data_IF_936430864923
#
_entry.id   IF_936430864923
#
_cell.length_a   1.000
_cell.length_b   1.000
_cell.length_c   1.000
_cell.angle_alpha   90.00
_cell.angle_beta   90.00
_cell.angle_gamma   90.00
#
_symmetry.space_group_name_H-M   'P 1'
#
loop_
_entity.id
_entity.type
_entity.pdbx_description
1 polymer ?
#
# COMPACT_ATOMS: atom_id res chain seq x y z
N UNK A 1 56.88 34.18 50.24
CA UNK A 1 55.98 34.13 49.37
C UNK A 1 55.86 32.70 48.13
N UNK A 2 54.65 32.07 48.69
CA UNK A 2 54.50 30.80 48.31
C UNK A 2 54.37 30.62 46.66
N UNK A 3 54.56 29.35 46.61
CA UNK A 3 53.78 28.54 45.32
C UNK A 3 52.52 27.65 45.73
N UNK A 4 51.88 28.38 44.64
CA UNK A 4 50.52 27.23 44.81
C UNK A 4 51.06 25.82 43.96
N UNK A 5 50.61 25.04 44.98
CA UNK A 5 51.01 23.60 44.93
C UNK A 5 49.85 23.20 43.61
N UNK A 6 50.57 21.86 42.49
CA UNK A 6 50.31 21.20 42.15
C UNK A 6 49.08 20.97 42.37
N UNK A 7 47.87 21.09 41.95
CA UNK A 7 46.38 20.05 41.94
C UNK A 7 46.44 19.28 40.53
N UNK A 8 46.84 17.62 40.57
CA UNK A 8 46.09 16.75 39.91
C UNK A 8 44.80 17.15 39.48
N UNK A 9 44.15 16.91 38.72
CA UNK A 9 43.23 16.31 37.83
C UNK A 9 43.17 15.81 36.66
N UNK A 10 43.67 14.59 37.19
CA UNK A 10 43.27 12.90 36.26
C UNK A 10 41.32 13.38 36.01
N UNK A 11 41.66 13.84 35.23
CA UNK A 11 40.00 14.12 35.03
C UNK A 11 40.05 12.49 33.41
N UNK A 12 40.13 11.76 34.52
CA UNK A 12 39.52 10.00 33.72
C UNK A 12 39.06 10.54 32.69
N UNK A 13 39.79 9.67 31.19
CA UNK A 13 38.95 9.90 30.23
C UNK A 13 37.59 9.11 29.99
N UNK A 14 36.60 9.80 30.23
CA UNK A 14 35.61 9.38 30.04
C UNK A 14 35.13 8.87 28.93
N UNK A 15 34.86 8.07 28.35
CA UNK A 15 34.75 7.08 27.37
C UNK A 15 34.12 8.28 26.13
N UNK A 16 34.44 8.48 25.15
CA UNK A 16 33.33 8.98 24.00
C UNK A 16 32.42 8.13 24.45
N UNK A 17 31.56 8.94 24.62
CA UNK A 17 29.91 8.18 24.68
C UNK A 17 29.42 8.26 23.15
N UNK A 18 29.82 6.88 22.25
CA UNK A 18 29.50 6.88 21.38
C UNK A 18 28.04 7.77 21.10
N UNK A 19 27.96 8.97 20.49
CA UNK A 19 26.20 9.55 19.53
C UNK A 19 26.36 8.29 19.12
N UNK A 20 24.82 8.18 18.92
CA UNK A 20 24.76 7.23 17.07
C UNK A 20 24.95 8.12 16.49
N UNK A 21 25.78 7.66 15.13
CA UNK A 21 26.05 9.18 14.48
C UNK A 21 24.87 9.05 13.65
N UNK A 22 24.43 10.47 13.25
CA UNK A 22 23.29 11.20 12.60
C UNK A 22 23.29 10.33 11.18
N UNK A 23 22.19 9.64 10.76
CA UNK A 23 22.40 9.04 9.59
C UNK A 23 22.52 9.56 8.31
N UNK A 24 23.74 9.77 7.60
CA UNK A 24 24.01 10.87 6.28
C UNK A 24 22.70 10.76 5.38
N UNK A 25 22.75 11.79 4.85
CA UNK A 25 21.25 12.32 4.38
C UNK A 25 20.44 12.08 3.36
N UNK A 26 21.19 11.17 2.66
CA UNK A 26 20.58 9.77 1.55
C UNK A 26 20.34 8.26 2.39
N UNK A 27 20.53 8.43 3.60
CA UNK A 27 19.70 6.69 4.38
C UNK A 27 18.31 6.57 4.66
N UNK A 28 17.93 7.56 4.85
CA UNK A 28 16.85 8.14 5.15
C UNK A 28 15.94 8.34 3.97
N UNK A 29 16.29 8.74 3.05
CA UNK A 29 15.80 8.88 1.29
C UNK A 29 15.47 7.68 0.97
N UNK A 30 16.81 6.32 0.53
CA UNK A 30 16.86 5.31 0.74
C UNK A 30 15.78 4.22 1.14
N UNK A 31 15.69 4.24 2.98
CA UNK A 31 14.39 3.58 3.87
C UNK A 31 12.95 4.16 3.30
N UNK A 32 12.79 4.99 3.11
CA UNK A 32 11.42 5.88 2.39
C UNK A 32 11.51 5.16 1.43
N UNK A 33 12.18 5.13 0.11
CA UNK A 33 12.00 4.75 -1.18
C UNK A 33 11.75 3.07 -0.90
N UNK A 34 12.95 2.59 -0.30
CA UNK A 34 12.57 1.14 -0.01
C UNK A 34 11.29 0.74 0.41
N UNK A 35 10.54 1.45 1.81
CA UNK A 35 9.10 1.40 2.12
C UNK A 35 7.76 1.49 1.52
N UNK A 36 8.08 3.04 0.74
CA UNK A 36 7.10 2.67 -0.93
C UNK A 36 7.38 1.47 -1.29
N UNK A 37 8.71 1.01 -2.54
CA UNK A 37 8.81 -0.10 -3.03
C UNK A 37 7.87 -1.54 -2.29
N UNK A 38 8.53 -1.79 -1.42
CA UNK A 38 7.90 -3.05 -0.64
C UNK A 38 6.49 -2.87 -0.55
N UNK A 39 5.85 -1.37 0.12
CA UNK A 39 4.86 -1.73 0.09
C UNK A 39 3.53 -1.67 -1.10
N UNK A 40 4.41 -1.67 -2.19
CA UNK A 40 3.75 -1.38 -4.00
C UNK A 40 3.59 -3.17 -4.12
N UNK A 41 5.42 -3.20 -3.92
CA UNK A 41 5.55 -4.83 -4.82
C UNK A 41 5.43 -5.77 -4.27
N UNK A 42 5.34 -5.61 -2.66
CA UNK A 42 4.91 -6.97 -1.96
C UNK A 42 3.42 -6.88 -1.10
N UNK A 43 3.21 -5.38 -0.45
CA UNK A 43 1.87 -6.03 0.39
C UNK A 43 0.92 -5.24 -0.63
N UNK A 44 1.02 -4.91 -1.81
CA UNK A 44 -0.22 -4.55 -2.37
C UNK A 44 -0.55 -5.84 -3.09
N UNK A 45 0.45 -6.65 -4.11
CA UNK A 45 -0.01 -7.92 -4.55
C UNK A 45 -0.29 -8.88 -3.92
N UNK A 46 -0.09 -8.67 -2.15
CA UNK A 46 -0.16 -9.86 -1.37
C UNK A 46 -2.18 -10.03 -1.10
N UNK A 47 -2.43 -8.29 -0.93
CA UNK A 47 -3.31 -7.97 -0.61
C UNK A 47 -4.86 -7.97 -1.71
N UNK A 48 -3.96 -8.34 -2.97
CA UNK A 48 -4.80 -8.44 -4.17
C UNK A 48 -4.60 -9.63 -4.39
N UNK A 49 -4.20 -10.26 -3.69
CA UNK A 49 -4.11 -11.96 -4.05
C UNK A 49 -5.86 -12.24 -3.37
N UNK A 50 -6.86 -11.64 -3.76
CA UNK A 50 -8.13 -11.38 -3.73
C UNK A 50 -8.32 -12.61 -4.51
N UNK A 51 -8.39 -13.78 -4.07
CA UNK A 51 -9.08 -15.09 -4.67
C UNK A 51 -10.63 -14.73 -5.48
N UNK A 52 -11.41 -14.52 -4.95
CA UNK A 52 -12.24 -13.73 -5.76
C UNK A 52 -12.03 -12.73 -7.06
N UNK A 53 -11.25 -12.08 -7.03
CA UNK A 53 -10.59 -11.15 -8.05
C UNK A 53 -10.21 -12.11 -9.59
N UNK A 54 -9.61 -12.96 -8.84
CA UNK A 54 -9.14 -14.39 -9.95
C UNK A 54 -10.04 -15.13 -10.35
N UNK A 55 -10.98 -15.46 -9.24
CA UNK A 55 -12.30 -16.03 -9.65
C UNK A 55 -13.13 -15.31 -11.09
N UNK A 56 -13.27 -14.38 -10.62
CA UNK A 56 -13.83 -13.43 -11.41
C UNK A 56 -13.61 -13.20 -13.03
N UNK A 57 -11.92 -13.03 -12.81
CA UNK A 57 -11.36 -13.02 -14.30
C UNK A 57 -11.16 -14.46 -15.20
N UNK A 58 -11.41 -15.79 -14.30
CA UNK A 58 -11.55 -16.82 -14.77
C UNK A 58 -13.13 -17.13 -15.24
N UNK A 59 -13.89 -16.89 -14.43
CA UNK A 59 -15.22 -16.31 -15.35
C UNK A 59 -15.28 -15.47 -16.23
N UNK A 60 -14.97 -14.64 -16.50
CA UNK A 60 -15.27 -13.99 -17.50
C UNK A 60 -14.40 -14.79 -18.87
N UNK A 61 -13.40 -15.09 -18.66
CA UNK A 61 -12.73 -15.73 -19.92
C UNK A 61 -13.39 -16.79 -20.09
N UNK A 62 -13.86 -17.70 -19.42
CA UNK A 62 -14.89 -18.76 -19.88
C UNK A 62 -15.94 -18.45 -20.55
N UNK A 63 -16.50 -17.30 -20.52
CA UNK A 63 -17.39 -16.54 -21.09
C UNK A 63 -16.87 -16.06 -22.52
N UNK A 64 -15.69 -15.78 -23.00
CA UNK A 64 -15.12 -14.92 -23.71
C UNK A 64 -15.15 -13.42 -23.73
N UNK A 65 -15.02 -13.18 -22.40
CA UNK A 65 -14.99 -11.57 -22.35
C UNK A 65 -13.61 -11.41 -21.66
N UNK A 66 -13.04 -10.47 -22.59
CA UNK A 66 -11.61 -10.09 -21.97
C UNK A 66 -12.03 -9.22 -20.23
N UNK A 67 -11.18 -9.22 -19.31
CA UNK A 67 -11.49 -8.41 -18.21
C UNK A 67 -10.76 -7.07 -18.02
N UNK A 68 -9.63 -7.73 -19.21
CA UNK A 68 -8.69 -6.45 -19.34
C UNK A 68 -8.77 -5.30 -20.42
N UNK A 69 -9.71 -5.48 -21.43
CA UNK A 69 -9.96 -4.90 -22.08
C UNK A 69 -11.49 -4.02 -22.19
N UNK A 70 -10.85 -2.99 -21.14
CA UNK A 70 -11.85 -1.96 -20.31
C UNK A 70 -11.69 -0.80 -21.34
N UNK A 71 -12.54 -0.35 -22.19
CA UNK A 71 -12.26 0.01 -23.29
C UNK A 71 -12.97 1.95 -22.66
N UNK A 72 -12.03 2.91 -22.46
CA UNK A 72 -12.15 4.26 -21.49
C UNK A 72 -13.39 4.56 -22.86
N UNK A 73 -13.42 4.63 -23.66
CA UNK A 73 -14.50 5.01 -24.62
C UNK A 73 -15.93 4.50 -24.03
N UNK A 74 -16.14 3.89 -23.28
CA UNK A 74 -17.36 3.31 -22.95
C UNK A 74 -17.77 3.69 -21.67
N UNK A 75 -17.37 4.62 -20.92
CA UNK A 75 -17.14 5.23 -19.66
C UNK A 75 -18.09 6.29 -20.03
N UNK A 76 -18.44 7.07 -20.91
CA UNK A 76 -19.57 7.43 -20.81
C UNK A 76 -21.00 6.97 -21.04
N UNK A 77 -21.24 5.76 -21.34
CA UNK A 77 -22.14 4.90 -21.23
C UNK A 77 -22.52 4.29 -20.66
N UNK A 78 -21.42 3.60 -19.30
CA UNK A 78 -21.33 3.18 -17.99
C UNK A 78 -22.93 3.68 -17.76
N UNK A 79 -23.71 4.68 -17.27
CA UNK A 79 -24.64 5.23 -16.31
C UNK A 79 -25.66 4.47 -16.91
N UNK A 80 -25.51 4.70 -18.44
CA UNK A 80 -27.10 3.88 -18.88
C UNK A 80 -27.15 2.18 -18.31
N UNK A 81 -26.33 1.83 -18.75
CA UNK A 81 -25.56 0.68 -18.10
C UNK A 81 -26.20 0.10 -16.61
N UNK A 82 -25.73 0.74 -16.01
CA UNK A 82 -26.23 0.64 -14.48
C UNK A 82 -27.92 0.78 -14.19
N UNK A 83 -28.27 1.89 -14.94
CA UNK A 83 -29.87 2.52 -14.73
C UNK A 83 -30.55 0.93 -15.25
N UNK A 84 -30.10 0.24 -16.10
CA UNK A 84 -30.51 -0.83 -16.92
C UNK A 84 -30.19 -2.35 -16.15
N UNK A 85 -29.38 -2.40 -14.93
CA UNK A 85 -29.00 -3.27 -14.34
C UNK A 85 -30.19 -3.16 -12.96
N UNK A 86 -29.55 -1.69 -12.49
CA UNK A 86 -31.16 -1.61 -11.57
C UNK A 86 -32.42 -1.61 -11.37
N UNK A 87 -32.46 -1.29 -12.87
CA UNK A 87 -34.28 -1.72 -13.23
C UNK A 87 -34.43 -3.34 -12.88
N UNK A 88 -33.49 -3.86 -13.63
CA UNK A 88 -33.52 -5.52 -13.89
C UNK A 88 -33.41 -6.27 -12.68
N UNK A 89 -32.48 -5.59 -11.31
CA UNK A 89 -32.38 -6.02 -10.13
C UNK A 89 -34.09 -5.84 -9.28
N UNK A 90 -34.35 -4.79 -9.31
CA UNK A 90 -35.84 -4.08 -8.71
C UNK A 90 -37.02 -5.52 -9.37
N UNK A 91 -37.10 -5.59 -10.57
CA UNK A 91 -37.95 -6.38 -11.01
C UNK A 91 -37.75 -7.96 -10.64
N UNK A 92 -36.58 -8.46 -10.90
CA UNK A 92 -36.06 -9.86 -10.67
C UNK A 92 -34.69 -10.04 -9.65
N UNK A 93 -35.37 -9.61 -7.97
CA UNK A 93 -34.16 -9.51 -7.23
C UNK A 93 -33.64 -10.94 -6.82
N UNK A 94 -34.07 -11.92 -6.99
CA UNK A 94 -33.90 -13.29 -7.09
C UNK A 94 -32.63 -13.88 -8.12
N UNK A 95 -32.96 -13.41 -9.13
CA UNK A 95 -31.67 -13.53 -10.38
C UNK A 95 -30.31 -13.22 -9.75
N UNK A 96 -30.56 -12.22 -8.75
CA UNK A 96 -29.58 -11.28 -8.08
C UNK A 96 -28.82 -12.59 -6.95
N UNK A 97 -29.65 -12.98 -6.30
CA UNK A 97 -29.23 -14.03 -4.78
C UNK A 97 -29.61 -12.77 -4.24
N UNK A 98 -30.18 -11.56 -4.11
CA UNK A 98 -31.09 -10.98 -3.62
C UNK A 98 -32.19 -11.83 -2.94
N UNK A 99 -32.25 -11.84 -1.70
CA UNK A 99 -33.63 -12.03 -0.65
C UNK A 99 -34.07 -10.74 -0.79
N UNK A 100 -35.73 -10.59 -1.29
CA UNK A 100 -36.87 -9.77 -1.16
C UNK A 100 -36.71 -9.36 0.32
N UNK A 101 -37.09 -8.04 0.25
CA UNK A 101 -37.06 -6.90 2.10
C UNK A 101 -38.63 -7.67 2.29
#
# INVERSE_FOLDING_TARGET
MQQPLSISNAVSGSAPISEPGRPAPGVRLAVCLAAIATIWLVVLPALAQVSAVRAMIDRHEAHGVDPSAKFYSELPAMPMISRRVDEIRRAEPAAFGLRKP
#
